data_IF_582996027851
#
_entry.id   IF_582996027851
#
_cell.length_a   1.000
_cell.length_b   1.000
_cell.length_c   1.000
_cell.angle_alpha   90.00
_cell.angle_beta   90.00
_cell.angle_gamma   90.00
#
_symmetry.space_group_name_H-M   'P 1'
#
loop_
_entity.id
_entity.type
_entity.pdbx_description
1 polymer ?
#
# COMPACT_ATOMS: atom_id res chain seq x y z
N UNK A 1 14.22 -10.01 -8.68
CA UNK A 1 13.30 -8.75 -8.31
C UNK A 1 13.11 -9.15 -7.01
N UNK A 2 13.69 -8.39 -5.89
CA UNK A 2 13.91 -8.39 -4.31
C UNK A 2 12.48 -7.77 -3.98
N UNK A 3 11.76 -8.72 -4.17
CA UNK A 3 10.38 -8.23 -3.36
C UNK A 3 10.68 -7.92 -2.03
N UNK A 4 9.95 -7.11 -1.55
CA UNK A 4 9.95 -6.65 0.31
C UNK A 4 9.99 -8.21 1.18
N UNK A 5 10.60 -8.57 1.21
CA UNK A 5 10.55 -9.70 2.05
C UNK A 5 9.80 -10.33 3.45
N UNK A 6 9.28 -8.93 3.79
CA UNK A 6 8.25 -8.84 5.09
C UNK A 6 7.06 -8.63 4.28
N UNK A 7 6.96 -8.38 3.53
CA UNK A 7 5.41 -8.27 3.29
C UNK A 7 4.52 -9.75 3.22
N UNK A 8 3.38 -9.96 3.52
CA UNK A 8 2.62 -11.23 3.66
C UNK A 8 1.53 -11.34 3.00
N UNK A 9 1.62 -12.21 1.91
CA UNK A 9 0.25 -11.49 0.59
C UNK A 9 -0.90 -12.45 1.50
N UNK A 10 -2.05 -11.95 2.02
CA UNK A 10 -3.26 -11.98 2.75
C UNK A 10 -4.10 -12.51 1.73
N UNK A 11 -5.33 -12.71 2.03
CA UNK A 11 -6.28 -13.35 0.54
C UNK A 11 -7.08 -12.24 0.12
N UNK A 12 -7.14 -11.04 1.28
CA UNK A 12 -7.56 -9.96 0.85
C UNK A 12 -6.52 -8.75 -0.36
N UNK A 13 -5.09 -9.45 0.04
CA UNK A 13 -4.14 -8.74 -0.81
C UNK A 13 -4.19 -9.17 -2.49
N UNK A 14 -4.74 -10.87 -2.56
CA UNK A 14 -4.93 -11.32 -3.50
C UNK A 14 -6.23 -11.06 -4.59
N UNK A 15 -7.17 -10.25 -3.81
CA UNK A 15 -8.12 -9.69 -4.10
C UNK A 15 -8.28 -8.45 -5.00
N UNK A 16 -7.41 -7.63 -3.88
CA UNK A 16 -6.77 -6.30 -4.72
C UNK A 16 -5.99 -6.74 -5.50
N UNK A 17 -5.36 -7.72 -5.82
CA UNK A 17 -4.54 -7.42 -6.81
C UNK A 17 -5.48 -7.76 -8.00
N UNK A 18 -6.44 -9.17 -7.62
CA UNK A 18 -7.11 -9.11 -9.02
C UNK A 18 -8.04 -8.05 -9.72
N UNK A 19 -8.35 -7.10 -9.00
CA UNK A 19 -9.41 -5.81 -8.97
C UNK A 19 -8.18 -4.90 -9.85
N UNK A 20 -6.77 -4.74 -9.26
CA UNK A 20 -6.12 -3.87 -10.23
C UNK A 20 -5.96 -4.78 -11.27
N UNK A 21 -5.46 -6.02 -11.70
CA UNK A 21 -5.17 -6.18 -13.21
C UNK A 21 -7.10 -6.49 -13.79
N UNK A 22 -8.01 -6.74 -13.52
CA UNK A 22 -8.99 -6.58 -14.00
C UNK A 22 -9.16 -5.19 -14.67
N UNK A 23 -8.70 -3.76 -13.55
CA UNK A 23 -8.93 -2.27 -14.05
C UNK A 23 -7.82 -2.41 -15.24
N UNK A 24 -6.51 -2.76 -15.09
CA UNK A 24 -5.72 -2.28 -16.16
C UNK A 24 -5.86 -3.80 -17.75
N UNK A 25 -6.78 -4.16 -17.71
CA UNK A 25 -7.28 -5.41 -18.49
C UNK A 25 -8.32 -4.97 -19.14
N UNK A 26 -9.27 -3.65 -18.70
CA UNK A 26 -10.89 -3.22 -19.14
C UNK A 26 -9.91 -1.67 -19.59
N UNK A 27 -9.40 -1.18 -19.09
CA UNK A 27 -8.73 0.02 -19.17
C UNK A 27 -9.92 0.94 -18.05
N UNK A 28 -10.26 0.30 -17.07
CA UNK A 28 -11.45 1.32 -16.12
C UNK A 28 -10.53 2.36 -15.14
N UNK A 29 -11.20 3.25 -14.57
CA UNK A 29 -10.87 3.58 -13.05
C UNK A 29 -11.47 2.38 -12.41
N UNK A 30 -10.85 2.21 -11.35
CA UNK A 30 -11.29 1.24 -9.92
C UNK A 30 -11.34 1.94 -9.03
N UNK A 31 -12.23 1.89 -7.88
CA UNK A 31 -12.32 2.68 -6.55
C UNK A 31 -12.32 1.94 -5.56
N UNK A 32 -10.89 1.46 -4.65
CA UNK A 32 -10.68 1.00 -3.69
C UNK A 32 -10.86 1.83 -2.11
N UNK A 33 -11.47 1.41 -1.47
CA UNK A 33 -11.79 1.75 0.15
C UNK A 33 -11.64 1.33 0.92
N UNK A 34 -11.81 1.56 2.04
CA UNK A 34 -11.37 0.97 3.50
C UNK A 34 -11.50 1.64 4.44
N UNK A 35 -11.69 0.78 5.99
CA UNK A 35 -11.01 1.48 6.83
C UNK A 35 -9.43 1.60 7.35
N UNK A 36 -9.33 2.83 7.67
CA UNK A 36 -7.91 2.92 8.20
C UNK A 36 -7.23 2.44 8.56
N UNK A 37 -5.56 1.59 8.20
CA UNK A 37 -5.37 0.38 8.71
C UNK A 37 -5.36 -0.72 8.31
N UNK A 38 -6.50 -0.95 7.43
CA UNK A 38 -6.45 -2.29 6.92
C UNK A 38 -5.80 -2.69 5.91
N UNK A 39 -4.39 -1.76 5.29
CA UNK A 39 -3.28 -2.24 4.57
C UNK A 39 -3.53 -1.79 2.90
N UNK A 40 -4.04 -1.49 2.31
CA UNK A 40 -4.52 -0.51 1.10
C UNK A 40 -3.02 -0.07 0.80
N UNK A 41 -2.52 1.05 1.28
CA UNK A 41 -1.33 1.31 1.20
C UNK A 41 -0.16 0.66 0.87
N UNK A 42 -0.01 -0.34 2.01
CA UNK A 42 1.09 -1.36 1.43
C UNK A 42 0.80 -2.52 0.53
N UNK A 43 -0.65 -2.79 0.34
CA UNK A 43 -0.46 -3.50 -0.75
C UNK A 43 -0.66 -2.85 -2.13
N UNK A 44 -0.77 -2.04 -2.51
CA UNK A 44 -0.59 -0.78 -3.20
C UNK A 44 0.59 -0.72 -4.10
N UNK A 45 1.53 -0.39 -2.73
CA UNK A 45 2.80 -0.34 -2.92
C UNK A 45 3.65 -1.68 -3.11
N UNK A 46 3.52 -2.34 -2.58
CA UNK A 46 3.67 -4.02 -3.05
C UNK A 46 3.50 -4.61 -4.35
N UNK A 47 2.25 -4.22 -4.71
CA UNK A 47 1.76 -4.90 -6.31
C UNK A 47 2.46 -3.83 -7.17
N UNK A 48 2.69 -2.54 -7.07
CA UNK A 48 3.62 -1.58 -8.32
C UNK A 48 5.10 -1.70 -7.82
N UNK A 49 5.43 -2.37 -6.99
CA UNK A 49 6.85 -2.79 -6.65
C UNK A 49 7.13 -1.11 -6.14
N UNK A 50 6.82 -0.32 -5.71
CA UNK A 50 6.94 1.07 -5.41
C UNK A 50 7.78 1.01 -4.90
N UNK A 51 7.99 0.45 -3.26
CA UNK A 51 8.80 0.71 -2.85
C UNK A 51 10.56 1.15 -3.16
N UNK A 52 10.94 0.04 -4.58
CA UNK A 52 11.76 -0.43 -4.98
C UNK A 52 12.43 1.15 -6.03
N UNK A 53 11.37 1.10 -6.32
CA UNK A 53 11.03 1.76 -8.01
C UNK A 53 11.24 3.41 -7.41
N UNK A 54 10.61 3.80 -6.47
CA UNK A 54 10.36 5.47 -6.04
C UNK A 54 11.99 5.86 -5.53
N UNK A 55 12.81 5.16 -4.41
CA UNK A 55 14.50 5.18 -4.44
C UNK A 55 15.05 5.54 -5.91
N UNK A 56 14.75 4.94 -6.79
CA UNK A 56 15.15 5.40 -8.01
C UNK A 56 14.66 6.33 -8.87
N UNK A 57 13.77 6.65 -9.00
CA UNK A 57 13.08 7.75 -9.46
C UNK A 57 13.44 8.99 -9.23
N UNK A 58 13.44 9.14 -7.91
CA UNK A 58 13.47 10.05 -6.53
C UNK A 58 15.07 10.54 -6.97
N UNK A 59 15.52 11.56 -7.72
CA UNK A 59 16.85 11.61 -8.70
C UNK A 59 17.00 13.46 -8.46
N UNK A 60 17.90 14.12 -8.57
CA UNK A 60 18.23 15.47 -8.28
C UNK A 60 19.08 16.02 -9.96
N UNK A 61 19.14 14.82 -10.34
CA UNK A 61 19.46 15.10 -11.99
C UNK A 61 20.10 14.00 -13.13
N UNK A 62 20.06 13.75 -13.88
CA UNK A 62 20.33 12.94 -15.13
C UNK A 62 21.38 11.62 -14.91
N UNK A 63 22.38 11.90 -13.78
CA UNK A 63 23.50 11.37 -13.51
C UNK A 63 23.27 10.55 -12.47
N UNK A 64 22.44 11.08 -11.37
CA UNK A 64 22.02 10.55 -10.23
C UNK A 64 21.10 9.43 -10.22
N UNK A 65 20.24 9.43 -11.48
CA UNK A 65 19.07 8.81 -11.88
C UNK A 65 20.08 7.69 -12.37
N UNK A 66 20.71 7.83 -13.62
CA UNK A 66 21.86 7.03 -13.67
C UNK A 66 22.39 5.94 -12.91
N UNK A 67 22.86 6.21 -11.83
CA UNK A 67 23.49 5.84 -10.87
C UNK A 67 22.60 4.89 -10.04
N UNK A 68 21.41 5.19 -10.00
CA UNK A 68 20.53 4.60 -9.27
C UNK A 68 19.56 3.34 -9.60
N UNK A 69 19.26 3.89 -11.13
CA UNK A 69 18.90 2.42 -11.83
C UNK A 69 19.15 1.10 -11.94
N UNK A 70 18.19 0.38 -11.90
CA UNK A 70 18.86 -1.46 -11.42
C UNK A 70 18.06 -2.04 -12.85
N UNK A 71 18.07 -3.47 -13.30
CA UNK A 71 16.93 -3.97 -14.04
C UNK A 71 15.54 -4.39 -13.31
N UNK A 72 15.32 -3.40 -12.42
CA UNK A 72 13.76 -3.36 -12.01
C UNK A 72 12.93 -2.73 -12.84
N UNK A 73 14.05 -1.61 -12.92
CA UNK A 73 13.45 0.02 -13.73
C UNK A 73 13.03 -0.50 -15.42
N UNK A 74 13.34 -1.48 -15.46
CA UNK A 74 12.77 -2.33 -16.78
C UNK A 74 11.37 -2.62 -17.44
N UNK A 75 10.98 -3.27 -15.85
CA UNK A 75 9.81 -4.09 -16.09
C UNK A 75 9.05 -3.04 -15.31
N UNK A 76 8.79 -1.87 -15.25
CA UNK A 76 7.92 -1.00 -14.56
C UNK A 76 6.98 -0.62 -15.44
N UNK A 77 6.05 -0.60 -15.10
CA UNK A 77 4.61 -0.43 -16.03
C UNK A 77 3.68 -0.11 -15.01
N UNK A 78 4.24 0.74 -13.47
CA UNK A 78 2.91 0.78 -12.49
C UNK A 78 3.29 2.35 -12.06
N UNK A 79 2.72 2.87 -11.95
CA UNK A 79 2.93 4.31 -10.86
C UNK A 79 2.08 3.82 -9.45
N UNK A 80 2.78 4.65 -8.45
CA UNK A 80 2.24 4.38 -7.05
C UNK A 80 2.23 5.70 -6.75
N UNK A 81 0.96 6.80 -6.06
CA UNK A 81 1.23 8.46 -6.19
C UNK A 81 0.22 8.48 -4.99
N UNK A 82 0.39 9.27 -3.38
CA UNK A 82 0.02 9.42 -2.66
C UNK A 82 -0.34 10.76 -2.98
N UNK A 83 -1.30 11.53 -2.73
CA UNK A 83 -1.87 12.31 -2.45
C UNK A 83 -1.28 13.83 -1.40
N UNK A 84 -0.78 14.30 -1.89
CA UNK A 84 0.02 15.16 -0.88
C UNK A 84 -1.17 16.20 0.01
N UNK A 85 -1.06 16.68 0.71
CA UNK A 85 -1.79 16.97 2.16
C UNK A 85 -2.21 18.94 2.12
N UNK A 86 -0.99 19.39 1.27
CA UNK A 86 -1.27 20.63 1.39
C UNK A 86 -0.27 20.54 -0.23
N UNK A 87 -0.29 22.05 -0.69
CA UNK A 87 -0.35 22.68 -2.13
C UNK A 87 0.02 21.82 -3.42
N UNK A 88 -1.32 21.43 -3.69
CA UNK A 88 -1.46 20.59 -4.70
C UNK A 88 -1.37 21.78 -6.12
N UNK A 89 -0.51 22.32 -6.48
CA UNK A 89 -0.85 23.34 -7.14
C UNK A 89 -0.87 22.21 -8.79
N UNK A 90 -0.34 21.21 -9.04
CA UNK A 90 -0.19 20.81 -10.42
C UNK A 90 0.23 19.48 -10.05
N UNK A 91 -1.08 18.65 -9.89
CA UNK A 91 -1.17 17.07 -9.69
C UNK A 91 -0.58 16.19 -11.39
N UNK A 92 -1.11 16.86 -12.58
CA UNK A 92 -0.70 16.51 -13.43
C UNK A 92 0.81 16.69 -14.18
N UNK A 93 1.77 17.39 -13.50
CA UNK A 93 3.11 17.74 -13.57
C UNK A 93 3.48 16.80 -12.88
N UNK A 94 3.01 16.43 -11.66
CA UNK A 94 3.83 15.07 -10.62
C UNK A 94 4.08 13.92 -11.76
N UNK A 95 3.15 13.32 -11.82
CA UNK A 95 2.92 12.06 -12.52
C UNK A 95 3.10 12.27 -14.05
N UNK A 96 3.29 13.18 -15.14
CA UNK A 96 4.33 13.44 -15.58
C UNK A 96 5.60 12.94 -15.35
N UNK A 97 6.00 13.90 -14.38
CA UNK A 97 7.50 14.06 -14.20
C UNK A 97 7.71 12.75 -13.84
N UNK A 98 7.16 11.95 -13.07
CA UNK A 98 7.68 10.33 -12.30
C UNK A 98 7.56 9.64 -14.28
N UNK A 99 6.75 9.38 -14.31
CA UNK A 99 6.47 8.96 -16.16
C UNK A 99 7.95 9.15 -16.27
N UNK A 100 8.00 10.13 -16.94
CA UNK A 100 8.85 10.88 -17.52
C UNK A 100 10.47 10.21 -17.18
N UNK A 101 10.88 10.27 -16.08
CA UNK A 101 12.18 9.58 -14.91
C UNK A 101 11.95 8.03 -15.09
N UNK A 102 10.77 7.57 -14.80
CA UNK A 102 11.30 5.73 -15.67
C UNK A 102 10.85 5.98 -16.99
N UNK A 103 10.88 6.44 -17.45
CA UNK A 103 11.25 6.49 -19.40
C UNK A 103 12.78 6.55 -19.39
N UNK A 104 12.87 7.77 -19.00
CA UNK A 104 14.44 7.78 -18.51
C UNK A 104 15.35 6.93 -18.19
N UNK A 105 15.02 6.67 -16.82
CA UNK A 105 15.97 5.95 -16.41
C UNK A 105 15.96 4.58 -16.68
N UNK A 106 15.07 3.57 -17.65
CA UNK A 106 14.96 2.76 -18.31
C UNK A 106 15.83 2.76 -19.75
N UNK A 107 16.02 3.96 -20.19
CA UNK A 107 16.99 4.36 -21.51
C UNK A 107 18.28 4.23 -21.06
N UNK A 108 18.36 5.20 -20.02
CA UNK A 108 20.03 5.28 -19.26
C UNK A 108 20.07 3.87 -18.74
N UNK A 109 19.69 3.08 -18.06
CA UNK A 109 20.13 1.26 -17.62
C UNK A 109 20.15 0.81 -19.00
N UNK A 110 19.75 1.03 -19.99
CA UNK A 110 19.78 -0.01 -21.34
C UNK A 110 21.56 0.34 -22.13
N UNK A 111 21.40 2.17 -21.76
CA UNK A 111 22.45 2.16 -22.27
C UNK A 111 24.08 1.97 -21.77
N UNK A 112 24.04 1.91 -20.30
CA UNK A 112 24.62 1.74 -19.16
C UNK A 112 25.08 0.22 -19.64
N UNK A 113 24.05 -0.66 -19.70
CA UNK A 113 23.88 -1.52 -20.02
C UNK A 113 24.48 -2.70 -21.02
N UNK A 114 24.33 -2.13 -22.05
CA UNK A 114 24.45 -2.71 -23.10
C UNK A 114 25.04 -1.91 -24.54
N UNK A 115 25.21 -0.39 -24.41
CA UNK A 115 26.19 0.34 -24.94
C UNK A 115 24.66 1.23 -25.94
N UNK A 116 25.63 2.51 -26.69
CA UNK A 116 24.84 3.09 -27.27
C UNK A 116 24.43 2.33 -28.52
N UNK A 117 25.16 1.52 -29.29
CA UNK A 117 24.09 1.02 -30.24
C UNK A 117 23.00 -0.16 -30.52
N UNK A 118 22.39 0.06 -29.17
CA UNK A 118 21.17 -1.08 -28.63
C UNK A 118 19.75 -0.77 -29.34
N UNK A 119 20.13 0.46 -30.56
CA UNK A 119 18.50 1.46 -30.70
C UNK A 119 17.20 0.06 -30.35
N UNK A 120 17.58 -0.98 -31.37
CA UNK A 120 16.95 -2.28 -31.97
C UNK A 120 16.06 -2.80 -30.84
N UNK A 121 16.87 -2.60 -29.43
CA UNK A 121 16.38 -3.28 -28.20
C UNK A 121 15.18 -2.42 -27.52
N UNK A 122 15.54 -1.31 -27.91
CA UNK A 122 14.12 -0.33 -27.23
C UNK A 122 12.58 -0.47 -27.12
N UNK A 123 12.02 -1.05 -28.35
CA UNK A 123 11.24 -1.11 -28.38
C UNK A 123 10.27 -2.05 -27.66
N UNK A 124 11.10 -3.33 -27.60
CA UNK A 124 10.87 -4.50 -26.93
C UNK A 124 10.49 -4.71 -25.40
N UNK A 125 11.54 -3.65 -24.98
CA UNK A 125 11.96 -3.91 -23.35
C UNK A 125 11.41 -2.80 -22.76
N UNK A 126 11.06 -1.50 -23.17
CA UNK A 126 10.21 -0.85 -22.35
C UNK A 126 8.70 -1.01 -22.55
N UNK A 127 8.21 -1.20 -20.91
CA UNK A 127 6.59 -1.44 -21.09
C UNK A 127 6.21 0.30 -20.48
N UNK A 128 5.24 0.86 -21.46
CA UNK A 128 4.25 1.67 -20.94
C UNK A 128 3.17 1.79 -19.88
N UNK A 129 3.57 2.90 -19.11
CA UNK A 129 2.84 2.98 -17.77
C UNK A 129 1.02 2.79 -18.32
N UNK A 130 0.81 1.75 -17.56
CA UNK A 130 -0.46 1.43 -18.00
C UNK A 130 -1.41 1.10 -16.62
N UNK A 131 -0.99 1.53 -15.29
CA UNK A 131 -1.79 1.55 -14.25
C UNK A 131 -1.00 3.13 -13.45
N UNK A 132 -2.06 3.75 -13.13
CA UNK A 132 -1.82 4.57 -11.55
C UNK A 132 -2.46 4.61 -10.88
N UNK A 133 -1.61 4.33 -9.42
CA UNK A 133 -2.60 4.64 -8.16
C UNK A 133 -2.50 5.38 -7.71
N UNK A 134 -3.51 5.91 -6.96
CA UNK A 134 -3.70 7.56 -6.73
C UNK A 134 -4.05 7.01 -5.02
N UNK A 135 -3.19 7.43 -4.07
CA UNK A 135 -3.68 6.79 -2.35
C UNK A 135 -4.28 8.29 -2.22
N UNK A 136 -4.88 7.84 -1.27
CA UNK A 136 -5.38 9.56 -0.13
C UNK A 136 -6.45 10.46 -1.15
N UNK A 137 -7.21 9.53 -2.30
CA UNK A 137 -7.72 10.88 -3.09
C UNK A 137 -8.67 11.59 -2.46
N UNK A 138 -9.03 11.02 -1.04
CA UNK A 138 -9.93 12.15 -0.18
C UNK A 138 -9.23 13.45 -0.24
N UNK A 139 -7.81 13.77 -0.32
CA UNK A 139 -7.58 15.08 -0.01
C UNK A 139 -7.39 16.24 -1.46
N UNK A 140 -7.69 14.91 -2.82
CA UNK A 140 -7.58 15.48 -3.59
C UNK A 140 -9.43 16.82 -4.20
N UNK A 141 -8.95 17.61 -4.70
CA UNK A 141 -10.00 18.62 -4.80
C UNK A 141 -10.20 18.86 -6.21
N UNK A 142 -11.40 19.25 -6.49
CA UNK A 142 -12.47 18.92 -7.96
C UNK A 142 -11.37 19.14 -9.13
N UNK A 143 -10.56 20.06 -9.34
CA UNK A 143 -10.00 21.01 -9.84
C UNK A 143 -8.61 19.75 -10.30
N UNK A 144 -8.46 19.05 -9.10
CA UNK A 144 -7.45 17.83 -9.36
C UNK A 144 -7.86 16.53 -10.14
N UNK A 145 -9.20 16.07 -9.63
CA UNK A 145 -9.54 14.95 -10.40
C UNK A 145 -10.08 15.45 -11.77
N UNK A 146 -10.24 16.67 -12.08
CA UNK A 146 -10.33 17.04 -13.67
C UNK A 146 -8.99 16.77 -13.99
N UNK A 147 -8.07 17.12 -13.82
CA UNK A 147 -6.52 16.58 -13.94
C UNK A 147 -6.79 14.86 -14.48
N UNK A 148 -6.70 14.62 -13.40
CA UNK A 148 -6.69 12.78 -13.71
C UNK A 148 -7.48 12.75 -14.44
N UNK A 149 -8.99 13.28 -14.69
CA UNK A 149 -10.18 12.68 -15.25
C UNK A 149 -9.15 13.03 -17.02
N UNK A 150 -8.38 14.04 -17.44
CA UNK A 150 -7.72 14.76 -18.55
C UNK A 150 -6.39 13.36 -18.93
N UNK A 151 -6.07 13.04 -17.62
CA UNK A 151 -4.89 12.03 -17.80
C UNK A 151 -5.46 10.61 -18.70
N UNK A 152 -6.30 10.56 -17.56
CA UNK A 152 -6.99 8.95 -18.09
C UNK A 152 -7.72 9.09 -19.47
N UNK A 153 -8.27 9.87 -19.84
CA UNK A 153 -8.38 10.59 -21.32
C UNK A 153 -7.68 10.26 -22.57
N UNK A 154 -6.96 10.90 -22.15
CA UNK A 154 -5.30 10.92 -23.04
C UNK A 154 -4.61 9.97 -23.04
N UNK A 155 -4.85 8.87 -21.89
CA UNK A 155 -3.53 7.99 -22.23
C UNK A 155 -4.11 6.65 -21.77
N UNK A 156 -3.79 5.88 -22.90
CA UNK A 156 -4.89 4.31 -22.87
C UNK A 156 -4.56 3.78 -21.67
N UNK A 157 -4.44 3.95 -20.67
CA UNK A 157 -4.25 3.30 -18.92
C UNK A 157 -5.19 2.87 -18.12
N UNK A 158 -5.04 2.37 -17.12
CA UNK A 158 -6.16 2.26 -15.69
C UNK A 158 -5.64 3.35 -14.80
N UNK A 159 -6.66 3.59 -13.80
CA UNK A 159 -6.47 4.31 -12.65
C UNK A 159 -7.46 3.65 -11.59
N UNK A 160 -6.26 3.84 -10.44
CA UNK A 160 -6.92 3.18 -9.36
C UNK A 160 -7.03 4.28 -8.11
N UNK A 161 -7.92 4.67 -7.73
CA UNK A 161 -8.32 5.25 -6.46
C UNK A 161 -8.56 4.94 -5.37
N UNK A 162 -7.64 4.97 -4.37
CA UNK A 162 -7.66 5.03 -2.96
C UNK A 162 -8.52 5.54 -1.87
N UNK A 163 -9.11 5.34 -1.36
CA UNK A 163 -10.20 6.45 -0.33
C UNK A 163 -10.33 5.37 0.96
N UNK A 164 -11.27 6.69 1.84
CA UNK A 164 -11.56 6.47 2.86
C UNK A 164 -13.06 5.56 2.79
N UNK A 165 -13.93 4.85 3.13
CA UNK A 165 -15.23 4.31 3.57
C UNK A 165 -16.37 5.86 2.67
N UNK A 166 -16.89 5.69 1.83
CA UNK A 166 -17.86 7.00 1.21
C UNK A 166 -17.40 7.48 -0.08
N UNK A 167 -15.79 7.41 -0.11
CA UNK A 167 -15.34 7.84 -1.15
C UNK A 167 -15.82 8.09 -2.55
N UNK A 168 -17.15 6.85 -3.02
CA UNK A 168 -17.87 7.08 -4.05
C UNK A 168 -19.07 7.90 -4.16
N UNK A 169 -19.63 8.25 -2.51
CA UNK A 169 -20.44 9.41 -2.89
C UNK A 169 -19.84 10.76 -3.60
N UNK A 170 -18.90 10.54 -2.95
CA UNK A 170 -17.98 12.32 -3.20
C UNK A 170 -17.31 11.78 -4.57
N UNK A 171 -17.21 10.87 -5.32
CA UNK A 171 -16.74 11.06 -7.22
C UNK A 171 -17.43 10.91 -7.28
N UNK A 172 -18.96 10.69 -6.96
CA UNK A 172 -20.31 10.75 -7.60
C UNK A 172 -21.19 11.62 -7.94
N UNK A 173 -20.21 12.94 -7.38
CA UNK A 173 -21.00 14.72 -7.84
C UNK A 173 -20.20 15.21 -8.63
N UNK A 174 -19.04 13.91 -9.32
CA UNK A 174 -18.45 14.49 -10.70
C UNK A 174 -18.76 13.47 -11.37
N UNK A 175 -20.10 13.63 -12.47
CA UNK A 175 -20.49 12.83 -13.20
C UNK A 175 -19.60 12.18 -14.07
N UNK A 176 -18.93 13.13 -14.83
CA UNK A 176 -17.41 13.18 -16.09
C UNK A 176 -16.30 12.15 -15.68
N UNK A 177 -16.04 12.07 -14.47
CA UNK A 177 -15.15 11.27 -14.08
C UNK A 177 -15.88 10.39 -13.31
N UNK A 178 -17.18 10.03 -12.87
CA UNK A 178 -17.79 8.57 -12.53
C UNK A 178 -18.19 7.76 -13.59
N UNK A 179 -18.44 8.72 -14.81
CA UNK A 179 -19.10 6.98 -15.87
C UNK A 179 -17.56 6.50 -15.98
N UNK A 180 -16.34 6.79 -15.92
CA UNK A 180 -15.18 6.32 -16.33
C UNK A 180 -14.38 5.39 -15.22
N UNK A 181 -15.60 5.03 -14.23
CA UNK A 181 -15.04 4.24 -12.72
C UNK A 181 -16.25 2.78 -13.30
N UNK A 182 -15.56 1.90 -13.50
CA UNK A 182 -15.99 0.34 -14.07
C UNK A 182 -15.73 -0.67 -12.21
N UNK A 183 -15.08 -0.28 -11.44
CA UNK A 183 -14.94 -1.49 -10.61
C UNK A 183 -15.15 -0.96 -9.41
N UNK A 184 -15.32 -1.56 -8.31
CA UNK A 184 -14.95 -1.07 -6.79
C UNK A 184 -14.49 -2.61 -6.18
N UNK A 185 -13.69 -1.80 -4.94
CA UNK A 185 -13.14 -2.90 -4.33
C UNK A 185 -12.85 -2.51 -2.68
N UNK A 186 -13.95 -2.96 -1.92
CA UNK A 186 -14.35 -2.93 -0.81
C UNK A 186 -12.80 -3.40 0.22
N UNK A 187 -11.54 -2.82 0.90
CA UNK A 187 -10.98 -3.48 1.14
C UNK A 187 -10.62 -3.59 2.60
N UNK A 188 -11.02 -4.64 2.69
CA UNK A 188 -11.64 -5.16 4.61
C UNK A 188 -10.77 -5.19 5.54
N UNK A 189 -11.02 -5.77 7.01
CA UNK A 189 -9.77 -6.19 7.84
C UNK A 189 -9.52 -7.63 7.65
N UNK A 190 -8.40 -7.75 7.96
CA UNK A 190 -7.95 -9.46 8.23
C UNK A 190 -9.27 -10.17 8.67
N UNK A 191 -9.75 -11.55 8.04
CA UNK A 191 -10.53 -12.05 8.53
C UNK A 191 -9.79 -12.82 9.80
N UNK A 192 -10.33 -13.59 10.65
CA UNK A 192 -9.63 -13.96 12.23
C UNK A 192 -8.30 -15.20 11.29
N UNK A 193 -8.37 -16.15 10.44
CA UNK A 193 -7.61 -17.03 10.23
C UNK A 193 -6.50 -15.98 9.52
N UNK A 194 -6.71 -15.12 8.72
CA UNK A 194 -5.16 -14.56 8.58
C UNK A 194 -4.43 -13.68 9.80
N UNK A 195 -5.57 -13.06 10.55
CA UNK A 195 -5.07 -12.55 11.84
C UNK A 195 -4.42 -13.50 12.38
N UNK A 196 -4.62 -14.60 12.65
CA UNK A 196 -4.23 -15.92 13.24
C UNK A 196 -2.58 -16.03 12.49
N UNK A 197 -2.39 -16.35 11.41
CA UNK A 197 -1.29 -16.80 10.23
C UNK A 197 -0.12 -15.82 10.60
N UNK A 198 -0.62 -14.15 10.95
CA UNK A 198 0.16 -13.17 10.80
C UNK A 198 0.71 -12.95 12.40
N UNK A 199 -0.11 -13.24 13.07
CA UNK A 199 0.36 -13.08 14.32
C UNK A 199 1.75 -14.18 14.86
N UNK A 200 1.36 -15.51 14.16
CA UNK A 200 2.39 -16.65 14.18
C UNK A 200 3.69 -15.91 14.00
N UNK A 201 3.72 -15.06 12.24
CA UNK A 201 5.27 -14.72 12.07
C UNK A 201 5.39 -13.59 13.10
N UNK A 202 4.47 -13.03 14.08
CA UNK A 202 5.11 -11.68 14.83
C UNK A 202 5.54 -12.50 16.44
N UNK A 203 4.65 -14.07 16.59
CA UNK A 203 5.92 -14.57 18.02
C UNK A 203 7.26 -14.75 17.36
N UNK A 204 7.39 -15.18 16.07
CA UNK A 204 8.77 -15.63 15.84
C UNK A 204 9.72 -14.54 15.30
N UNK A 205 8.68 -13.38 15.31
CA UNK A 205 10.16 -11.88 15.43
C UNK A 205 10.21 -11.75 16.80
N UNK A 206 9.24 -12.28 17.88
CA UNK A 206 10.01 -12.19 18.92
C UNK A 206 10.99 -12.68 19.79
N UNK A 207 11.25 -14.01 18.73
CA UNK A 207 11.61 -14.99 19.42
C UNK A 207 11.17 -16.26 20.32
N UNK A 208 9.51 -16.12 19.89
CA UNK A 208 9.22 -17.15 21.04
C UNK A 208 8.43 -18.17 20.04
N UNK A 209 8.05 -19.24 20.07
CA UNK A 209 7.36 -20.37 19.41
C UNK A 209 5.90 -20.42 20.10
N UNK A 210 4.98 -20.12 19.04
CA UNK A 210 3.58 -20.16 19.21
C UNK A 210 3.17 -21.38 19.45
N UNK A 211 2.72 -22.04 20.47
CA UNK A 211 1.53 -23.64 21.05
C UNK A 211 0.49 -23.05 21.09
N UNK A 212 -0.46 -23.37 20.04
CA UNK A 212 -1.49 -23.27 20.14
C UNK A 212 -2.59 -24.49 20.80
N UNK A 213 -1.60 -25.47 21.57
CA UNK A 213 -1.94 -26.45 22.28
C UNK A 213 -1.52 -25.46 24.06
N UNK A 214 -0.68 -24.74 24.32
CA UNK A 214 -0.76 -23.93 25.39
C UNK A 214 -1.60 -23.18 25.64
N UNK A 215 -2.54 -23.33 26.66
CA UNK A 215 -3.67 -22.82 26.92
C UNK A 215 -3.69 -20.53 27.04
N UNK A 216 -1.94 -20.22 27.43
CA UNK A 216 -1.86 -19.16 27.43
C UNK A 216 -1.56 -18.66 26.65
N UNK A 217 -0.93 -19.10 25.39
CA UNK A 217 -0.53 -18.92 23.71
C UNK A 217 -2.57 -18.48 23.05
N UNK A 218 -2.52 -19.41 22.85
CA UNK A 218 -4.47 -19.15 22.65
C UNK A 218 -5.35 -18.60 23.44
N UNK A 219 -5.31 -18.48 24.55
CA UNK A 219 -5.67 -16.91 25.34
C UNK A 219 -5.43 -15.65 24.58
N UNK A 220 -3.92 -15.22 24.66
CA UNK A 220 -3.30 -14.38 23.86
C UNK A 220 -3.70 -13.94 22.64
N UNK A 221 -3.47 -15.22 21.71
CA UNK A 221 -4.06 -14.65 20.30
C UNK A 221 -5.68 -14.42 20.02
N UNK A 222 -6.56 -15.32 21.05
CA UNK A 222 -7.72 -14.75 20.78
C UNK A 222 -8.56 -13.40 22.19
N UNK A 223 -7.29 -12.80 22.62
CA UNK A 223 -7.59 -11.32 23.13
C UNK A 223 -6.51 -10.38 22.00
N UNK A 224 -5.32 -11.24 21.34
CA UNK A 224 -5.05 -9.71 20.46
C UNK A 224 -6.03 -9.63 19.38
N UNK A 225 -6.86 -10.75 18.78
CA UNK A 225 -7.55 -10.79 17.68
C UNK A 225 -9.20 -10.07 18.25
N UNK A 226 -9.13 -10.33 18.97
CA UNK A 226 -10.79 -9.33 19.68
C UNK A 226 -10.09 -7.46 19.97
N UNK A 227 -9.12 -7.62 20.77
CA UNK A 227 -8.79 -6.18 20.54
C UNK A 227 -8.03 -5.29 19.04
N UNK A 228 -7.61 -6.15 18.50
CA UNK A 228 -7.49 -5.35 16.82
C UNK A 228 -8.12 -5.83 16.08
N UNK A 229 -9.44 -6.63 16.06
CA UNK A 229 -9.85 -6.98 14.66
C UNK A 229 -9.24 -7.30 13.55
N UNK A 230 -8.35 -7.18 13.43
CA UNK A 230 -7.84 -8.15 12.51
C UNK A 230 -7.50 -6.66 11.32
N UNK A 231 -7.17 -5.05 12.52
CA UNK A 231 -6.63 -4.12 11.75
C UNK A 231 -5.08 -4.11 11.86
N UNK A 232 -4.45 -4.26 10.53
CA UNK A 232 -2.69 -3.84 11.13
C UNK A 232 -2.07 -3.12 11.73
N UNK A 233 -3.20 -1.41 11.42
CA UNK A 233 -2.37 -0.59 12.28
C UNK A 233 -2.38 -0.77 13.56
N UNK A 234 -3.57 -1.63 14.31
CA UNK A 234 -3.03 -1.71 15.22
C UNK A 234 -2.28 -3.42 16.08
N UNK A 235 -2.38 -4.13 15.07
CA UNK A 235 -1.52 -5.14 15.78
C UNK A 235 0.26 -4.58 15.57
N UNK A 236 0.81 -3.79 15.10
CA UNK A 236 2.11 -3.33 14.61
C UNK A 236 2.43 -3.24 16.11
N UNK A 237 1.62 -1.92 16.68
CA UNK A 237 2.12 -0.96 17.80
C UNK A 237 1.98 -1.79 19.12
N UNK A 238 0.95 -2.74 19.65
CA UNK A 238 0.76 -3.82 20.30
C UNK A 238 2.21 -4.47 20.58
N UNK A 239 2.60 -5.14 19.43
CA UNK A 239 3.49 -6.18 19.74
C UNK A 239 4.77 -5.49 20.20
N UNK A 240 5.02 -4.30 19.61
CA UNK A 240 6.39 -3.17 19.82
C UNK A 240 6.52 -2.60 21.53
N UNK A 241 4.53 -3.35 22.11
CA UNK A 241 4.27 -2.66 23.18
C UNK A 241 5.02 -3.95 24.55
N UNK A 242 4.15 -5.21 24.23
CA UNK A 242 4.07 -6.20 24.12
C UNK A 242 5.81 -6.64 24.47
N UNK A 243 6.67 -7.00 23.53
CA UNK A 243 8.09 -6.38 23.31
C UNK A 243 9.06 -5.98 24.57
N UNK A 244 8.51 -4.52 24.33
CA UNK A 244 8.99 -3.72 25.59
C UNK A 244 8.44 -4.42 26.65
N UNK A 245 7.26 -4.55 27.33
CA UNK A 245 6.81 -5.17 28.77
C UNK A 245 7.75 -6.46 28.81
N UNK A 246 7.87 -7.70 28.31
CA UNK A 246 8.84 -8.92 28.29
C UNK A 246 9.86 -8.46 28.19
N UNK A 247 10.77 -7.59 27.53
CA UNK A 247 11.92 -7.31 27.84
C UNK A 247 12.11 -6.25 29.11
N UNK A 248 11.39 -5.37 30.32
CA UNK A 248 11.88 -4.89 31.23
C UNK A 248 10.93 -5.63 32.48
N UNK A 249 10.05 -6.36 31.88
CA UNK A 249 10.12 -7.52 33.24
C UNK A 249 10.45 -8.80 33.16
N UNK A 250 11.53 -9.71 32.39
CA UNK A 250 12.01 -10.68 32.42
C UNK A 250 11.19 -11.77 32.00
N UNK A 251 10.07 -11.74 31.36
CA UNK A 251 8.73 -12.65 30.90
C UNK A 251 9.03 -13.43 29.48
N UNK A 252 8.90 -14.95 29.60
CA UNK A 252 9.18 -15.88 28.54
C UNK A 252 7.58 -16.06 27.99
N UNK A 253 6.29 -15.65 28.24
CA UNK A 253 5.25 -15.86 27.75
C UNK A 253 4.68 -14.45 27.61
N UNK A 254 3.60 -14.95 26.60
CA UNK A 254 2.62 -13.70 26.42
C UNK A 254 1.90 -14.14 27.10
N UNK A 255 1.11 -13.25 28.14
CA UNK A 255 -0.09 -13.76 28.68
C UNK A 255 -1.19 -12.66 28.37
N UNK A 256 -2.40 -12.90 28.51
CA UNK A 256 -3.70 -11.49 28.58
C UNK A 256 -3.42 -10.65 29.55
N UNK A 257 -2.26 -10.97 30.51
CA UNK A 257 -2.06 -9.82 31.01
C UNK A 257 -1.13 -8.48 30.49
N UNK A 258 -0.24 -9.10 30.06
CA UNK A 258 0.40 -8.59 29.10
C UNK A 258 0.14 -8.03 28.28
N UNK A 259 -0.56 -8.40 27.25
CA UNK A 259 -1.27 -7.64 26.21
C UNK A 259 -2.68 -7.15 26.69
N UNK A 260 -3.11 -7.00 27.88
CA UNK A 260 -3.95 -5.63 28.67
C UNK A 260 -2.90 -4.75 28.79
N UNK A 261 -2.39 -4.55 29.54
CA UNK A 261 -1.31 -3.65 29.46
C UNK A 261 -0.59 -2.97 28.54
N UNK A 262 -0.11 -3.86 27.85
CA UNK A 262 0.21 -3.21 26.38
C UNK A 262 -0.91 -2.40 25.64
N UNK A 263 -1.90 -2.95 25.60
CA UNK A 263 -3.15 -2.14 24.91
C UNK A 263 -3.13 -1.01 25.81
N UNK A 264 -3.09 -0.87 27.20
CA UNK A 264 -3.78 0.47 28.10
C UNK A 264 -2.49 1.73 28.23
N UNK A 265 -1.42 1.13 27.33
CA UNK A 265 -0.31 2.27 27.17
C UNK A 265 -0.23 2.38 25.49
N UNK A 266 -1.13 2.22 24.67
CA UNK A 266 -1.36 2.94 23.51
C UNK A 266 -2.28 4.31 23.72
N UNK A 267 -1.60 5.48 23.11
CA UNK A 267 -2.22 6.45 23.31
C UNK A 267 -3.91 6.22 22.20
N UNK A 268 -3.76 5.61 20.66
CA UNK A 268 -4.67 5.34 19.97
C UNK A 268 -5.99 4.66 20.34
N UNK A 269 -5.52 3.77 21.78
CA UNK A 269 -7.06 3.02 21.59
C UNK A 269 -7.95 3.74 22.95
N UNK A 270 -7.79 4.74 23.59
CA UNK A 270 -8.18 5.77 24.25
C UNK A 270 -9.33 6.53 23.10
N UNK A 271 -8.54 6.93 22.10
CA UNK A 271 -9.55 7.54 20.71
C UNK A 271 -10.48 6.10 20.42
N UNK A 272 -10.15 5.28 20.41
CA UNK A 272 -11.56 4.26 19.59
C UNK A 272 -12.41 4.10 21.06
N UNK A 273 -12.09 4.05 21.93
CA UNK A 273 -12.84 3.98 23.38
C UNK A 273 -14.12 5.10 23.28
N UNK A 274 -13.37 6.41 23.12
CA UNK A 274 -14.48 7.36 23.29
C UNK A 274 -15.11 7.27 22.29
N UNK A 275 -15.13 7.06 21.02
CA UNK A 275 -16.30 7.18 20.51
C UNK A 275 -17.56 6.33 20.45
N UNK A 276 -17.44 4.82 21.02
CA UNK A 276 -18.26 4.01 21.13
C UNK A 276 -18.56 4.86 22.54
N UNK A 277 -18.23 5.22 23.32
CA UNK A 277 -19.16 5.69 24.65
C UNK A 277 -20.36 6.61 24.40
N UNK A 278 -20.37 7.55 23.03
CA UNK A 278 -21.24 8.63 22.89
C UNK A 278 -22.21 8.31 21.60
N UNK A 279 -22.38 7.27 21.44
CA UNK A 279 -23.55 6.45 20.66
C UNK A 279 -24.46 5.59 21.08
#
# INVERSE_FOLDING_TARGET
>A
MTKNQNFIETKEYKRFAEFCDACIKYQYIGICYGQPGVGKTLSSRYYTNWDTIEKQVNHRGWEDLASKTTDDILSVDKIFYTAPAEKQTRLSNELYSISASIDLGQKLHVVNKYGHDHSKHYSETFKYINLIIIDEIDRLKVQHLEQLRAIYDERNLAMIFIGMPGIEKKLSRYPQLYSRIGFAHEFDNLSKDETHHILEYKWQDLGFDLKLEDFTDYEAITTIIKITKGNFRLIHPLFAQIDRIMDINGLDKISTEVIETARDSLVYWYSLVEKHRTL
#
